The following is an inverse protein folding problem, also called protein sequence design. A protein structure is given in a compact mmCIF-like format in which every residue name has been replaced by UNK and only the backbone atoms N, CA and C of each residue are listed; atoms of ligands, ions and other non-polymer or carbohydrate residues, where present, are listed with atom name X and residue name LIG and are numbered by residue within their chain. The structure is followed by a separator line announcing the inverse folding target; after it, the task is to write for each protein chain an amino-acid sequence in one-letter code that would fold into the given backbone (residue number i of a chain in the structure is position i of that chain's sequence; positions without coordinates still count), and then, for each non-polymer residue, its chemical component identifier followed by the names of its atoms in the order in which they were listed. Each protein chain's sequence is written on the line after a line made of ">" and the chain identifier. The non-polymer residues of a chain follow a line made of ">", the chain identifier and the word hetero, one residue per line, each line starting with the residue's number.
data_IF_231770096400
#
_entry.id   IF_231770096400
#
_cell.length_a   1.000
_cell.length_b   1.000
_cell.length_c   1.000
_cell.angle_alpha   90.00
_cell.angle_beta   90.00
_cell.angle_gamma   90.00
#
_symmetry.space_group_name_H-M   'P 1'
#
loop_
_entity.id
_entity.type
_entity.pdbx_description
1 polymer ?
#
# COMPACT_ATOMS: atom_id res chain seq x y z
N UNK A 1 -13.33 43.88 91.04
CA UNK A 1 -13.46 42.16 90.64
C UNK A 1 -13.62 41.88 89.90
N UNK A 2 -14.49 42.15 88.98
CA UNK A 2 -15.66 42.15 87.69
C UNK A 2 -14.59 42.33 86.11
N UNK A 3 -13.73 43.22 86.36
CA UNK A 3 -13.25 43.93 85.33
C UNK A 3 -11.95 43.12 84.75
N UNK A 4 -11.17 42.13 85.49
CA UNK A 4 -10.22 41.54 85.75
C UNK A 4 -10.63 40.04 84.64
N UNK A 5 -12.36 39.73 85.59
CA UNK A 5 -12.85 38.87 85.10
C UNK A 5 -13.13 38.80 83.43
N UNK A 6 -13.47 39.82 83.22
CA UNK A 6 -14.01 40.07 81.54
C UNK A 6 -13.25 40.01 80.73
N UNK A 7 -12.13 40.68 80.93
CA UNK A 7 -10.85 40.76 80.62
C UNK A 7 -9.80 39.48 79.85
N UNK A 8 -9.76 38.79 81.06
CA UNK A 8 -9.50 37.27 81.05
C UNK A 8 -10.54 36.36 79.97
N UNK A 9 -11.43 36.82 80.02
CA UNK A 9 -12.70 35.93 79.14
C UNK A 9 -12.54 36.49 77.82
N UNK A 10 -12.45 37.83 77.57
CA UNK A 10 -11.97 38.27 76.11
C UNK A 10 -10.25 38.04 75.65
N UNK A 11 -9.45 37.46 76.11
CA UNK A 11 -8.41 37.42 75.95
C UNK A 11 -8.52 35.75 75.42
N UNK A 12 -9.93 34.55 76.71
CA UNK A 12 -9.27 33.55 75.93
C UNK A 12 -10.51 32.97 74.83
N UNK A 13 -11.59 34.06 74.80
CA UNK A 13 -12.55 33.72 73.25
C UNK A 13 -11.40 34.39 72.02
N UNK A 14 -10.56 35.22 72.30
CA UNK A 14 -9.51 35.86 71.22
C UNK A 14 -8.63 34.45 70.67
N UNK A 15 -8.10 34.18 71.69
CA UNK A 15 -6.84 32.81 71.56
C UNK A 15 -7.73 31.83 71.34
N UNK A 16 -8.75 31.34 71.20
CA UNK A 16 -9.66 30.59 71.18
C UNK A 16 -10.01 30.59 69.49
N UNK A 17 -10.28 31.89 68.99
CA UNK A 17 -10.55 32.59 67.65
C UNK A 17 -9.09 32.36 66.51
N UNK A 18 -7.87 32.39 67.21
CA UNK A 18 -6.59 32.75 66.44
C UNK A 18 -6.32 31.03 66.24
N UNK A 19 -6.70 30.35 67.23
CA UNK A 19 -6.75 29.29 67.20
C UNK A 19 -7.35 27.95 65.78
N UNK A 20 -8.80 28.44 66.21
CA UNK A 20 -9.89 27.99 65.00
C UNK A 20 -9.86 28.63 63.71
N UNK A 21 -9.30 29.70 63.31
CA UNK A 21 -9.00 29.95 62.08
C UNK A 21 -7.73 29.61 61.27
N UNK A 22 -6.42 29.61 62.63
CA UNK A 22 -5.39 28.84 62.41
C UNK A 22 -5.62 27.41 61.69
N UNK A 23 -6.10 26.88 62.11
CA UNK A 23 -6.78 25.59 61.67
C UNK A 23 -7.39 25.32 60.63
N UNK A 24 -8.56 26.41 60.57
CA UNK A 24 -9.32 26.17 59.42
C UNK A 24 -8.49 26.34 58.28
N UNK A 25 -7.91 27.47 58.23
CA UNK A 25 -6.82 28.10 57.12
C UNK A 25 -5.81 26.83 56.82
N UNK A 26 -5.01 26.08 57.89
CA UNK A 26 -4.26 24.63 57.64
C UNK A 26 -4.98 24.01 56.47
N UNK A 27 -6.49 23.56 57.02
CA UNK A 27 -7.44 22.94 56.48
C UNK A 27 -7.56 22.52 54.61
N UNK A 28 -7.98 24.43 54.56
CA UNK A 28 -8.06 24.29 53.45
C UNK A 28 -7.37 24.20 52.49
N UNK A 29 -5.80 25.19 52.92
CA UNK A 29 -4.03 24.84 52.55
C UNK A 29 -3.87 23.36 51.90
N UNK A 30 -4.30 22.92 52.91
CA UNK A 30 -4.01 20.90 52.55
C UNK A 30 -5.10 20.52 51.55
N UNK A 31 -6.15 20.87 51.68
CA UNK A 31 -7.06 20.42 50.34
C UNK A 31 -6.70 21.02 49.03
N UNK A 32 -6.34 22.17 48.90
CA UNK A 32 -5.83 23.02 47.58
C UNK A 32 -4.39 22.43 47.53
N UNK A 33 -3.56 21.99 48.00
CA UNK A 33 -2.90 20.83 47.70
C UNK A 33 -3.37 20.05 46.91
N UNK A 34 -4.25 18.95 47.91
CA UNK A 34 -4.44 17.71 47.45
C UNK A 34 -5.45 18.00 45.59
N UNK A 35 -5.80 19.22 45.65
CA UNK A 35 -6.63 19.24 44.79
C UNK A 35 -6.10 19.04 43.65
N UNK A 36 -4.84 20.31 43.56
CA UNK A 36 -3.84 20.57 42.57
C UNK A 36 -3.36 19.07 42.29
N UNK A 37 -2.36 18.46 43.14
CA UNK A 37 -1.60 17.28 43.08
C UNK A 37 -2.66 16.19 42.10
N UNK A 38 -4.17 16.03 42.44
CA UNK A 38 -5.00 15.33 41.62
C UNK A 38 -5.42 15.71 40.47
N UNK A 39 -5.18 17.06 39.71
CA UNK A 39 -5.53 17.86 38.39
C UNK A 39 -3.76 17.40 37.92
N UNK A 40 -2.74 17.23 38.09
CA UNK A 40 -1.45 17.53 38.12
C UNK A 40 -1.50 15.81 37.45
N UNK A 41 -2.43 14.65 38.40
CA UNK A 41 -2.05 12.87 38.47
C UNK A 41 -2.89 13.17 36.81
N UNK A 42 -4.31 13.39 37.29
CA UNK A 42 -4.96 13.40 35.86
C UNK A 42 -4.62 13.90 34.64
N UNK A 43 -4.00 15.14 34.29
CA UNK A 43 -3.48 15.56 33.44
C UNK A 43 -2.12 14.57 32.76
N UNK A 44 -1.04 13.95 33.92
CA UNK A 44 0.02 13.13 33.41
C UNK A 44 -0.34 12.20 32.51
N UNK A 45 -1.62 11.67 33.48
CA UNK A 45 -2.16 10.13 32.89
C UNK A 45 -2.76 10.53 31.55
N UNK A 46 -3.53 11.19 31.41
CA UNK A 46 -4.31 11.95 29.97
C UNK A 46 -3.03 11.70 28.87
N UNK A 47 -2.33 12.72 29.11
CA UNK A 47 -1.11 12.88 28.43
C UNK A 47 -0.11 11.84 27.77
N UNK A 48 -0.05 10.81 29.00
CA UNK A 48 0.49 9.21 28.83
C UNK A 48 -0.20 8.64 28.10
N UNK A 49 -1.28 8.12 27.95
CA UNK A 49 -2.54 7.65 27.42
C UNK A 49 -2.59 8.59 25.93
N UNK A 50 -2.77 9.73 25.52
CA UNK A 50 -2.72 10.13 24.27
C UNK A 50 -1.20 9.79 23.94
N UNK A 51 -0.22 9.83 24.01
CA UNK A 51 1.10 9.62 23.59
C UNK A 51 1.45 7.97 23.49
N UNK A 52 0.55 7.34 24.08
CA UNK A 52 0.48 5.81 23.58
C UNK A 52 -0.07 5.36 22.45
N UNK A 53 -1.44 6.37 22.76
CA UNK A 53 -2.50 6.31 21.27
C UNK A 53 -1.69 6.64 20.42
N UNK A 54 -1.05 7.82 20.10
CA UNK A 54 -0.55 8.43 18.86
C UNK A 54 0.75 7.08 18.53
N UNK A 55 1.96 7.05 19.55
CA UNK A 55 2.56 6.09 19.11
C UNK A 55 1.90 4.60 18.82
N UNK A 56 0.80 3.91 19.41
CA UNK A 56 0.18 2.97 18.78
C UNK A 56 -0.13 3.26 16.99
N UNK A 57 -0.80 4.26 16.92
CA UNK A 57 -1.47 4.64 15.70
C UNK A 57 -0.43 5.10 14.88
N UNK A 58 0.80 5.91 14.74
CA UNK A 58 1.66 6.23 13.89
C UNK A 58 2.42 4.54 13.78
N UNK A 59 2.15 4.09 14.74
CA UNK A 59 3.18 2.78 14.10
C UNK A 59 2.34 1.60 13.29
N UNK A 60 0.84 1.73 13.55
CA UNK A 60 -0.01 1.26 12.51
C UNK A 60 0.10 1.71 11.33
N UNK A 61 0.09 3.38 11.41
CA UNK A 61 0.32 3.68 10.24
C UNK A 61 1.17 3.73 9.46
N UNK A 62 2.19 3.53 9.61
CA UNK A 62 3.93 3.65 9.08
C UNK A 62 4.11 2.07 8.28
N UNK A 63 3.38 0.70 9.33
CA UNK A 63 2.93 -0.70 9.04
C UNK A 63 2.43 -0.87 7.14
N UNK A 64 1.11 0.33 7.70
CA UNK A 64 -0.01 0.00 6.65
C UNK A 64 0.40 0.81 5.30
N UNK A 65 1.06 1.96 5.46
CA UNK A 65 1.48 3.15 4.63
C UNK A 65 2.74 1.87 3.65
N UNK A 66 3.75 1.60 4.43
CA UNK A 66 4.72 1.01 3.58
C UNK A 66 4.57 -0.67 3.47
N UNK A 67 3.59 -1.48 3.68
CA UNK A 67 2.52 -2.50 3.06
C UNK A 67 2.10 -2.09 1.79
N UNK A 68 1.26 -0.79 1.65
CA UNK A 68 0.65 -0.57 0.61
C UNK A 68 1.80 -0.20 -0.48
N UNK A 69 2.85 0.78 -0.30
CA UNK A 69 3.95 1.02 -1.11
C UNK A 69 4.15 0.16 -1.86
N UNK A 70 4.48 -1.03 -1.11
CA UNK A 70 5.11 -2.29 -1.64
C UNK A 70 4.47 -3.08 -2.48
N UNK A 71 2.88 -2.90 -1.89
CA UNK A 71 2.05 -3.23 -3.20
C UNK A 71 1.44 -2.20 -4.59
N UNK A 72 1.87 -1.31 -4.01
CA UNK A 72 1.97 -0.50 -5.49
C UNK A 72 2.99 -0.76 -5.95
N UNK A 73 4.23 -0.98 -5.55
CA UNK A 73 5.31 -1.07 -6.54
C UNK A 73 5.34 -2.29 -7.32
N UNK A 74 5.03 -3.44 -6.99
CA UNK A 74 4.24 -4.80 -7.58
C UNK A 74 3.35 -4.71 -8.19
N UNK A 75 2.53 -4.05 -7.88
CA UNK A 75 1.58 -3.48 -8.86
C UNK A 75 1.89 -2.87 -10.23
N UNK A 76 2.81 -1.96 -10.01
CA UNK A 76 3.61 -1.55 -11.24
C UNK A 76 4.36 -1.86 -11.98
N UNK A 77 5.48 -2.89 -11.21
CA UNK A 77 6.00 -3.81 -11.96
C UNK A 77 5.05 -5.04 -12.53
N UNK A 78 4.22 -5.45 -12.26
CA UNK A 78 3.30 -6.57 -12.92
C UNK A 78 2.63 -5.50 -14.29
N UNK A 79 2.04 -4.18 -14.12
CA UNK A 79 1.68 -3.75 -15.19
C UNK A 79 2.70 -3.62 -16.58
N UNK A 80 4.02 -2.50 -16.06
CA UNK A 80 5.13 -2.88 -16.80
C UNK A 80 5.24 -4.35 -17.38
N UNK A 81 5.80 -5.61 -17.11
CA UNK A 81 5.86 -7.04 -17.41
C UNK A 81 4.56 -6.71 -17.67
N UNK A 82 3.41 -7.02 -17.86
CA UNK A 82 2.30 -7.20 -18.79
C UNK A 82 2.33 -6.68 -20.37
N UNK A 83 2.61 -5.07 -20.15
CA UNK A 83 2.57 -4.50 -21.26
C UNK A 83 3.97 -4.88 -21.94
N UNK A 84 5.22 -5.22 -21.79
CA UNK A 84 6.30 -5.66 -22.29
C UNK A 84 5.83 -7.27 -22.95
N UNK A 85 5.27 -8.25 -22.21
CA UNK A 85 5.09 -9.51 -22.68
C UNK A 85 3.58 -8.92 -24.25
N UNK A 86 2.74 -8.40 -23.65
CA UNK A 86 1.50 -8.05 -25.00
C UNK A 86 2.56 -7.24 -26.19
N UNK A 87 3.45 -6.52 -26.22
CA UNK A 87 4.01 -5.84 -26.92
C UNK A 87 4.60 -7.08 -27.61
N UNK A 88 5.48 -7.92 -26.58
CA UNK A 88 6.15 -9.21 -27.36
C UNK A 88 5.28 -9.80 -28.06
N UNK A 89 4.20 -10.39 -27.67
CA UNK A 89 3.13 -11.22 -28.10
C UNK A 89 2.79 -10.23 -29.58
N UNK A 90 2.28 -9.38 -29.58
CA UNK A 90 2.28 -8.54 -30.93
C UNK A 90 3.46 -9.20 -31.71
N UNK A 91 4.15 -8.25 -31.36
CA UNK A 91 5.52 -8.68 -32.12
C UNK A 91 5.77 -9.88 -32.88
N UNK A 92 5.11 -11.26 -32.08
CA UNK A 92 5.22 -12.68 -32.39
C UNK A 92 4.47 -12.53 -33.47
N UNK A 93 2.99 -12.45 -33.49
CA UNK A 93 1.95 -12.26 -34.24
C UNK A 93 2.11 -12.00 -35.77
N UNK A 94 2.60 -10.23 -35.72
CA UNK A 94 3.34 -9.83 -36.76
C UNK A 94 4.63 -10.56 -37.68
N UNK A 95 5.37 -11.30 -37.24
CA UNK A 95 6.15 -12.18 -37.24
C UNK A 95 6.05 -13.39 -38.06
N UNK A 96 4.97 -13.89 -37.75
CA UNK A 96 4.16 -14.96 -38.05
C UNK A 96 3.38 -14.41 -39.42
N UNK A 97 2.90 -13.11 -39.76
CA UNK A 97 2.05 -12.91 -40.64
C UNK A 97 3.40 -12.37 -41.54
N UNK A 98 4.19 -12.07 -41.07
CA UNK A 98 5.17 -11.86 -42.43
C UNK A 98 6.03 -12.96 -42.96
N UNK A 99 5.88 -14.11 -42.61
CA UNK A 99 6.05 -15.48 -43.37
C UNK A 99 6.29 -15.46 -45.08
N UNK A 100 7.18 -15.52 -45.52
CA UNK A 100 6.49 -15.69 -46.94
C UNK A 100 6.30 -16.91 -46.96
N UNK A 101 5.59 -17.84 -48.43
CA UNK A 101 5.72 -19.25 -48.77
C UNK A 101 5.80 -18.77 -50.02
N UNK A 102 6.07 -20.10 -50.68
CA UNK A 102 6.57 -20.09 -52.39
C UNK A 102 5.20 -21.29 -52.64
N UNK A 103 4.38 -20.36 -53.36
CA UNK A 103 2.93 -21.50 -53.83
C UNK A 103 3.40 -22.34 -54.87
N UNK A 104 3.89 -22.22 -55.46
CA UNK A 104 4.21 -23.01 -56.90
C UNK A 104 4.75 -24.59 -56.00
N UNK A 105 4.90 -25.16 -54.95
CA UNK A 105 5.47 -26.25 -54.49
C UNK A 105 4.23 -26.84 -53.59
N UNK A 106 4.29 -28.25 -53.29
CA UNK A 106 3.22 -28.61 -52.60
C UNK A 106 3.49 -28.45 -50.91
N UNK A 107 5.05 -28.31 -50.58
CA UNK A 107 5.34 -28.02 -49.24
C UNK A 107 6.18 -26.76 -49.64
N UNK A 108 5.92 -25.71 -48.51
CA UNK A 108 6.88 -24.48 -48.54
C UNK A 108 6.78 -24.02 -46.73
N UNK A 109 8.12 -23.56 -46.34
CA UNK A 109 8.46 -23.02 -45.02
C UNK A 109 9.05 -21.87 -45.32
N UNK A 110 9.09 -20.80 -44.15
CA UNK A 110 9.76 -19.79 -44.22
C UNK A 110 9.81 -19.49 -42.59
N UNK A 111 10.56 -17.98 -42.26
CA UNK A 111 10.69 -17.62 -41.02
C UNK A 111 10.40 -15.79 -41.41
N UNK A 112 10.41 -15.55 -40.35
CA UNK A 112 9.39 -14.43 -40.06
C UNK A 112 9.91 -13.68 -38.66
N UNK A 113 10.30 -11.97 -39.13
CA UNK A 113 10.78 -11.19 -37.52
C UNK A 113 9.72 -10.18 -37.63
N UNK A 114 9.27 -9.81 -36.34
CA UNK A 114 8.42 -9.06 -35.75
C UNK A 114 9.21 -8.27 -34.83
N UNK A 115 8.47 -6.71 -35.24
CA UNK A 115 9.00 -5.80 -34.04
C UNK A 115 7.99 -4.97 -33.56
N UNK A 116 7.54 -4.52 -32.18
CA UNK A 116 6.32 -4.05 -31.84
C UNK A 116 6.97 -3.19 -30.30
N UNK A 117 6.80 -2.12 -30.50
CA UNK A 117 7.13 -1.17 -29.42
C UNK A 117 8.93 -1.83 -28.70
N UNK A 118 8.78 -2.08 -27.33
CA UNK A 118 9.84 -2.67 -26.76
C UNK A 118 9.90 -4.12 -26.99
N UNK A 119 8.50 -5.04 -27.94
CA UNK A 119 8.74 -6.25 -27.66
C UNK A 119 9.13 -6.81 -29.63
N UNK A 120 10.41 -7.78 -29.60
CA UNK A 120 10.79 -8.39 -30.65
C UNK A 120 10.29 -9.50 -30.65
N UNK A 121 9.88 -10.35 -31.97
CA UNK A 121 9.89 -12.09 -31.80
C UNK A 121 10.66 -12.61 -33.53
N UNK A 122 10.80 -13.55 -33.12
CA UNK A 122 11.00 -14.29 -34.39
C UNK A 122 10.02 -15.84 -34.56
N UNK A 123 9.29 -15.71 -36.18
CA UNK A 123 8.19 -17.15 -36.39
C UNK A 123 8.96 -17.90 -37.24
N UNK A 124 8.55 -19.34 -37.36
CA UNK A 124 8.61 -20.11 -38.03
C UNK A 124 7.44 -20.83 -38.31
N UNK A 125 7.40 -20.85 -39.49
CA UNK A 125 6.10 -21.39 -40.65
C UNK A 125 5.76 -22.51 -41.89
N UNK A 126 5.15 -23.49 -41.88
CA UNK A 126 5.31 -24.10 -43.25
C UNK A 126 3.81 -24.01 -43.61
N UNK A 127 3.84 -24.52 -44.69
CA UNK A 127 2.25 -24.34 -45.62
C UNK A 127 2.32 -25.34 -46.49
N UNK A 128 1.68 -26.52 -46.31
CA UNK A 128 1.13 -27.40 -47.12
C UNK A 128 -0.19 -27.32 -48.14
N UNK A 129 0.39 -27.73 -49.43
CA UNK A 129 -0.98 -26.97 -50.53
C UNK A 129 -1.74 -29.18 -50.85
N UNK A 130 -2.49 -28.98 -50.43
CA UNK A 130 -3.30 -30.07 -50.24
C UNK A 130 -3.90 -30.43 -51.49
N UNK A 131 -4.48 -29.52 -52.66
CA UNK A 131 -4.43 -29.28 -54.24
C UNK A 131 -4.91 -27.95 -54.40
N UNK A 132 -4.45 -28.30 -56.31
CA UNK A 132 -4.49 -26.86 -57.09
C UNK A 132 -5.25 -25.66 -56.25
N UNK A 133 -6.02 -25.67 -55.60
CA UNK A 133 -7.03 -24.77 -54.56
C UNK A 133 -7.82 -24.65 -52.84
N UNK A 134 -6.46 -25.72 -52.74
CA UNK A 134 -6.57 -25.78 -50.85
C UNK A 134 -5.06 -25.74 -50.35
N UNK A 135 -5.26 -25.11 -48.97
CA UNK A 135 -3.71 -24.89 -48.34
C UNK A 135 -3.84 -25.17 -47.10
N UNK A 136 -3.11 -25.50 -46.27
CA UNK A 136 -2.69 -25.11 -44.73
C UNK A 136 -1.72 -24.87 -44.44
N UNK A 137 -1.49 -24.07 -43.16
CA UNK A 137 -0.74 -23.32 -42.84
C UNK A 137 -0.04 -23.65 -41.04
N UNK A 138 0.73 -23.97 -41.07
CA UNK A 138 0.69 -24.20 -39.50
C UNK A 138 2.15 -23.07 -39.02
N UNK A 139 2.39 -22.51 -37.81
CA UNK A 139 2.96 -21.30 -37.01
C UNK A 139 3.49 -21.17 -35.81
N UNK A 140 4.44 -20.81 -35.78
CA UNK A 140 4.89 -20.82 -34.22
C UNK A 140 5.85 -19.67 -34.22
N UNK A 141 6.03 -19.52 -32.85
CA UNK A 141 6.52 -17.88 -32.57
C UNK A 141 7.08 -17.50 -31.34
N UNK A 142 8.55 -17.38 -31.38
CA UNK A 142 9.15 -17.11 -30.16
C UNK A 142 9.18 -15.77 -30.02
N UNK A 143 9.22 -14.97 -28.36
CA UNK A 143 9.71 -13.34 -28.28
C UNK A 143 10.55 -12.88 -27.38
N UNK A 144 10.64 -11.71 -27.02
CA UNK A 144 12.25 -11.39 -26.40
C UNK A 144 11.17 -11.38 -24.84
N UNK A 145 10.23 -11.61 -24.46
CA UNK A 145 9.41 -11.80 -23.19
C UNK A 145 9.15 -13.57 -23.17
N UNK A 146 9.68 -14.52 -23.32
CA UNK A 146 9.88 -16.10 -23.40
C UNK A 146 8.12 -16.57 -23.87
N UNK A 147 7.55 -15.80 -24.34
CA UNK A 147 6.08 -16.15 -24.78
C UNK A 147 6.54 -16.97 -26.32
N UNK A 148 5.11 -18.12 -26.13
CA UNK A 148 5.31 -18.55 -27.34
C UNK A 148 3.68 -18.71 -28.37
N UNK A 149 3.67 -18.48 -29.22
CA UNK A 149 2.05 -18.47 -30.23
C UNK A 149 2.55 -19.20 -31.10
N UNK A 150 1.41 -20.03 -30.99
CA UNK A 150 0.85 -20.99 -32.30
C UNK A 150 -0.10 -20.40 -33.09
N UNK A 151 -0.04 -20.71 -34.48
CA UNK A 151 -1.23 -20.40 -34.95
C UNK A 151 -1.60 -21.60 -36.62
N UNK A 152 -2.56 -21.98 -36.83
CA UNK A 152 -2.97 -22.61 -38.11
C UNK A 152 -3.65 -21.80 -38.95
N UNK A 153 -3.78 -22.15 -40.28
CA UNK A 153 -4.90 -21.54 -40.94
C UNK A 153 -5.09 -22.56 -42.67
N UNK A 154 -6.24 -22.36 -42.63
CA UNK A 154 -6.89 -23.48 -44.37
C UNK A 154 -7.08 -22.30 -45.40
N UNK A 155 -7.09 -22.71 -46.43
CA UNK A 155 -7.43 -21.50 -47.30
C UNK A 155 -7.75 -22.55 -48.36
N UNK A 156 -9.35 -22.04 -49.00
CA UNK A 156 -9.71 -22.57 -50.71
C UNK A 156 -10.17 -21.86 -51.11
N UNK A 157 -10.09 -21.85 -52.42
CA UNK A 157 -10.50 -20.82 -53.75
C UNK A 157 -10.70 -21.57 -54.57
N UNK A 158 -11.65 -20.74 -55.71
CA UNK A 158 -12.68 -21.62 -57.05
C UNK A 158 -11.86 -20.14 -58.03
#
# INVERSE_FOLDING_TARGET
>A
MNVNIDKSKQEAINSSNNYTDNKFQQGISYTDKKYEQSIQYAQGAADKAEQNANNYTDNRFNQLSNQSNQRFEQLNNKIERAEKRLNAGIAGVAAMSSIPYVAENNFSYGIGLGNYQNGNAIAAGIQYKMSVNTNVRLNVSWDSSHNTVLGAGFAGGW
#
